data_IF_596606770086
#
_entry.id   IF_596606770086
#
_cell.length_a   1.000
_cell.length_b   1.000
_cell.length_c   1.000
_cell.angle_alpha   90.00
_cell.angle_beta   90.00
_cell.angle_gamma   90.00
#
_symmetry.space_group_name_H-M   'P 1'
#
loop_
_entity.id
_entity.type
_entity.pdbx_description
1 polymer ?
#
# COMPACT_ATOMS: atom_id res chain seq x y z
N UNK A 1 1.54 18.51 -11.53
CA UNK A 1 1.94 17.00 -11.17
C UNK A 1 0.44 16.73 -11.28
N UNK A 2 -0.20 15.62 -10.72
CA UNK A 2 -1.30 15.29 -10.00
C UNK A 2 -1.28 15.84 -8.65
N UNK A 3 -1.90 15.95 -7.97
CA UNK A 3 -1.93 16.17 -6.72
C UNK A 3 -2.69 14.90 -5.98
N UNK A 4 -2.02 14.39 -5.65
CA UNK A 4 -2.62 12.97 -4.37
C UNK A 4 -3.48 13.17 -3.32
N UNK A 5 -4.76 12.59 -3.59
CA UNK A 5 -5.16 12.80 -2.04
C UNK A 5 -4.99 11.83 -1.46
N UNK A 6 -4.20 11.79 -0.74
CA UNK A 6 -3.70 10.28 0.22
C UNK A 6 -4.87 10.23 0.92
N UNK A 7 -5.76 10.65 1.22
CA UNK A 7 -6.97 10.54 2.62
C UNK A 7 -8.28 9.48 1.53
N UNK A 8 -8.08 9.72 0.43
CA UNK A 8 -9.02 8.84 -0.55
C UNK A 8 -7.91 7.48 -0.91
N UNK A 9 -6.62 8.00 -1.30
CA UNK A 9 -6.12 6.49 -1.24
C UNK A 9 -5.88 5.40 -0.38
N UNK A 10 -6.21 6.08 0.87
CA UNK A 10 -5.90 4.78 1.97
C UNK A 10 -7.37 4.06 2.57
N UNK A 11 -8.51 4.98 1.97
CA UNK A 11 -10.35 4.37 1.99
C UNK A 11 -10.01 3.64 1.03
N UNK A 12 -9.30 3.62 -0.48
CA UNK A 12 -10.03 2.77 -1.75
C UNK A 12 -9.30 1.67 -1.15
N UNK A 13 -7.70 1.61 -0.63
CA UNK A 13 -7.07 0.48 -0.29
C UNK A 13 -7.60 -0.29 0.52
N UNK A 14 -8.50 0.22 1.88
CA UNK A 14 -8.62 -0.35 2.49
C UNK A 14 -10.14 -0.85 2.63
N UNK A 15 -10.67 -0.38 1.40
CA UNK A 15 -12.01 -0.83 1.33
C UNK A 15 -11.77 -2.34 0.07
N UNK A 16 -10.70 -2.19 -0.55
CA UNK A 16 -10.57 -3.28 -1.81
C UNK A 16 -9.55 -4.40 -0.72
N UNK A 17 -8.77 -4.26 0.57
CA UNK A 17 -8.30 -4.96 1.33
C UNK A 17 -9.49 -6.04 2.07
N UNK A 18 -10.40 -5.11 2.63
CA UNK A 18 -11.66 -5.68 2.92
C UNK A 18 -12.62 -6.89 2.26
N UNK A 19 -12.38 -7.04 1.18
CA UNK A 19 -13.05 -7.93 0.20
C UNK A 19 -12.39 -9.11 0.40
N UNK A 20 -11.19 -9.47 0.35
CA UNK A 20 -10.00 -10.13 0.64
C UNK A 20 -10.62 -11.30 2.31
N UNK A 21 -10.78 -10.36 2.92
CA UNK A 21 -10.73 -10.64 4.37
C UNK A 21 -12.11 -11.39 5.12
N UNK A 22 -12.90 -11.36 4.00
CA UNK A 22 -14.51 -12.23 4.66
C UNK A 22 -14.90 -11.76 6.01
N UNK A 23 -14.66 -13.43 6.60
CA UNK A 23 -14.82 -13.42 8.25
C UNK A 23 -14.17 -12.39 9.07
N UNK A 24 -12.79 -12.41 8.54
CA UNK A 24 -11.49 -11.74 9.78
C UNK A 24 -11.50 -10.33 9.64
N UNK A 25 -11.93 -9.83 8.82
CA UNK A 25 -11.74 -8.11 8.96
C UNK A 25 -11.71 -7.31 10.11
N UNK A 26 -12.62 -8.09 11.36
CA UNK A 26 -12.54 -7.24 12.05
C UNK A 26 -11.29 -7.22 13.07
N UNK A 27 -10.77 -8.68 13.24
CA UNK A 27 -9.14 -8.57 13.56
C UNK A 27 -8.26 -7.95 12.62
N UNK A 28 -8.20 -8.36 11.21
CA UNK A 28 -7.43 -7.70 10.54
C UNK A 28 -7.73 -5.96 10.17
N UNK A 29 -8.73 -5.46 10.39
CA UNK A 29 -9.06 -4.15 10.09
C UNK A 29 -7.54 -2.84 11.01
N UNK A 30 -7.74 -2.96 12.17
CA UNK A 30 -6.42 -2.16 12.62
C UNK A 30 -5.60 -2.22 12.23
N UNK A 31 -4.83 -3.31 12.21
CA UNK A 31 -3.58 -3.83 11.32
C UNK A 31 -3.10 -3.10 9.73
N UNK A 32 -4.34 -3.81 9.15
CA UNK A 32 -4.63 -3.41 8.03
C UNK A 32 -4.85 -2.17 7.80
N UNK A 33 -5.30 -1.18 8.74
CA UNK A 33 -5.49 0.37 8.59
C UNK A 33 -3.61 0.67 9.14
N UNK A 34 -3.18 0.31 9.72
CA UNK A 34 -1.58 0.80 10.03
C UNK A 34 -1.20 0.48 9.34
N UNK A 35 -0.88 -0.69 8.89
CA UNK A 35 0.26 -0.70 7.53
C UNK A 35 -0.03 -0.39 6.19
N UNK A 36 -1.26 0.05 5.49
CA UNK A 36 -2.01 1.13 4.55
C UNK A 36 -1.55 2.35 4.74
N UNK A 37 -1.69 3.24 6.28
CA UNK A 37 -1.60 4.04 6.69
C UNK A 37 0.12 4.28 6.23
N UNK A 38 0.98 3.82 7.06
CA UNK A 38 2.84 3.79 6.74
C UNK A 38 2.76 3.52 5.13
N UNK A 39 2.02 2.55 4.30
CA UNK A 39 2.18 2.58 3.09
C UNK A 39 2.14 4.26 1.96
N UNK A 40 0.75 4.94 2.63
CA UNK A 40 0.66 6.06 2.22
C UNK A 40 1.42 7.00 2.49
N UNK A 41 2.21 6.99 3.72
CA UNK A 41 3.42 7.91 4.01
C UNK A 41 4.47 7.49 3.72
N UNK A 42 4.73 6.15 3.17
CA UNK A 42 6.01 6.37 2.15
C UNK A 42 5.98 6.57 0.58
N UNK A 43 4.65 6.58 0.13
CA UNK A 43 3.96 7.14 -1.01
C UNK A 43 4.75 8.88 -1.17
N UNK A 44 3.87 9.25 0.15
CA UNK A 44 4.61 10.96 0.58
C UNK A 44 5.74 11.39 0.62
N UNK A 45 6.27 10.19 0.95
CA UNK A 45 7.93 10.66 1.27
C UNK A 45 8.71 10.27 0.10
N UNK A 46 8.12 9.15 -1.13
CA UNK A 46 8.99 9.08 -2.05
C UNK A 46 8.39 10.21 -2.89
N UNK A 47 7.34 10.77 -3.07
CA UNK A 47 6.86 12.00 -3.51
C UNK A 47 7.74 13.58 -3.28
N UNK A 48 8.28 13.43 -2.25
CA UNK A 48 9.10 14.52 -1.51
C UNK A 48 10.64 14.22 -2.56
N UNK A 49 11.21 13.04 -2.11
CA UNK A 49 12.22 12.76 -2.25
C UNK A 49 12.92 13.35 -3.96
N UNK A 50 12.00 12.70 -4.59
CA UNK A 50 11.38 12.54 -5.67
C UNK A 50 11.97 14.06 -6.26
N UNK A 51 10.78 15.12 -5.69
CA UNK A 51 11.29 16.62 -5.93
C UNK A 51 12.45 17.34 -5.73
N UNK A 52 13.22 16.69 -4.72
CA UNK A 52 14.17 17.09 -4.00
C UNK A 52 15.59 16.65 -5.07
N UNK A 53 15.61 15.73 -5.85
CA UNK A 53 16.39 14.71 -6.47
C UNK A 53 17.05 13.90 -5.66
N UNK A 54 16.65 13.31 -4.50
CA UNK A 54 17.39 12.57 -3.65
C UNK A 54 16.80 10.81 -3.59
N UNK A 55 15.91 10.54 -5.06
CA UNK A 55 15.66 9.21 -4.92
C UNK A 55 15.74 9.16 -6.29
N UNK A 56 15.54 7.87 -6.75
CA UNK A 56 16.00 7.34 -8.16
C UNK A 56 14.59 6.38 -8.10
N UNK A 57 13.75 5.73 -9.35
CA UNK A 57 12.76 5.53 -9.50
C UNK A 57 13.37 3.60 -8.99
N UNK A 58 14.17 3.34 -9.51
CA UNK A 58 14.89 2.14 -8.72
C UNK A 58 14.44 1.89 -7.02
N UNK A 59 15.20 3.16 -6.85
CA UNK A 59 15.07 2.91 -5.02
C UNK A 59 13.66 3.09 -4.26
N UNK A 60 13.00 3.83 -5.20
CA UNK A 60 11.72 3.92 -4.76
C UNK A 60 10.50 2.43 -5.08
N UNK A 61 11.07 1.63 -5.62
CA UNK A 61 10.42 0.40 -6.72
C UNK A 61 10.92 -0.65 -5.20
N UNK A 62 12.27 -0.40 -4.78
CA UNK A 62 12.49 -1.14 -3.47
C UNK A 62 12.34 -1.05 -2.44
N UNK A 63 12.41 0.34 -2.29
CA UNK A 63 11.38 0.91 -0.76
C UNK A 63 10.04 0.12 -0.81
N UNK A 64 8.94 0.63 -1.50
CA UNK A 64 7.69 -0.11 -1.84
C UNK A 64 7.79 -1.85 -1.52
N UNK A 65 8.33 -2.40 -2.36
CA UNK A 65 8.89 -3.78 -1.83
C UNK A 65 9.11 -4.06 -0.69
N UNK A 66 9.79 -3.47 -0.32
CA UNK A 66 10.31 -3.89 1.65
C UNK A 66 9.16 -3.75 2.03
N UNK A 67 8.23 -2.45 1.94
CA UNK A 67 6.73 -2.30 2.80
C UNK A 67 5.87 -3.22 2.45
N UNK A 68 5.71 -3.54 1.04
CA UNK A 68 4.46 -4.97 0.62
C UNK A 68 5.10 -5.73 1.78
N UNK A 69 6.46 -6.47 1.58
CA UNK A 69 6.66 -7.33 2.45
C UNK A 69 6.49 -6.94 4.02
N UNK A 70 6.68 -6.24 4.95
CA UNK A 70 6.19 -5.69 5.97
C UNK A 70 4.95 -6.20 6.36
N UNK A 71 3.83 -5.54 5.39
CA UNK A 71 2.71 -5.21 5.47
C UNK A 71 2.29 -7.21 5.45
N UNK A 72 2.75 -8.10 4.50
CA UNK A 72 2.20 -9.26 4.46
C UNK A 72 2.81 -9.85 6.07
N UNK A 73 4.24 -9.86 6.08
CA UNK A 73 3.99 -10.22 7.67
C UNK A 73 3.37 -9.90 8.72
N UNK A 74 2.82 -8.92 9.00
CA UNK A 74 1.91 -8.14 10.03
C UNK A 74 0.61 -8.53 9.53
N UNK A 75 0.63 -8.94 8.48
CA UNK A 75 -1.22 -9.34 8.32
C UNK A 75 -1.13 -11.20 8.89
N UNK A 76 0.30 -11.80 8.20
CA UNK A 76 -0.11 -13.17 8.36
C UNK A 76 0.41 -13.65 10.02
N UNK A 77 0.43 -12.51 10.98
CA UNK A 77 0.12 -12.83 12.77
C UNK A 77 -0.71 -12.95 13.40
N UNK A 78 -1.93 -12.36 12.09
CA UNK A 78 -3.41 -12.73 12.52
C UNK A 78 -4.02 -14.26 12.37
N UNK A 79 -3.84 -14.39 13.62
CA UNK A 79 -5.24 -15.92 13.23
C UNK A 79 -6.39 -15.84 12.17
N UNK A 80 -5.88 -16.99 11.65
CA UNK A 80 -7.27 -16.96 10.39
C UNK A 80 -6.70 -16.78 9.36
N UNK A 81 -5.95 -16.03 9.05
CA UNK A 81 -5.41 -15.28 7.84
C UNK A 81 -4.44 -16.29 7.12
N UNK A 82 -4.93 -16.77 5.58
CA UNK A 82 -4.13 -17.34 5.05
C UNK A 82 -2.87 -16.85 4.38
N UNK A 83 -2.08 -17.19 4.35
CA UNK A 83 -0.81 -16.78 2.90
C UNK A 83 -1.79 -15.47 1.67
N UNK A 84 -2.33 -17.13 0.84
CA UNK A 84 -3.33 -16.54 0.02
C UNK A 84 -4.35 -15.08 0.16
N UNK A 85 -5.15 -15.73 1.21
CA UNK A 85 -5.70 -14.20 1.78
C UNK A 85 -5.06 -12.85 1.64
N UNK A 86 -3.83 -12.84 2.56
CA UNK A 86 -2.87 -11.89 2.67
C UNK A 86 -2.45 -11.07 1.18
N UNK A 87 -1.82 -11.99 0.58
CA UNK A 87 -1.83 -11.93 -0.72
C UNK A 87 -2.55 -11.18 -1.67
N UNK A 88 -3.68 -12.08 -1.62
CA UNK A 88 -5.10 -11.22 -2.64
C UNK A 88 -5.22 -10.04 -1.85
N UNK A 89 -5.15 -9.86 -0.91
CA UNK A 89 -5.52 -8.45 -0.12
C UNK A 89 -4.90 -7.38 -0.62
N UNK A 90 -3.20 -7.21 -0.41
CA UNK A 90 -2.17 -6.16 -0.65
C UNK A 90 -2.33 -6.20 -1.94
N UNK A 91 -2.41 -7.14 -3.37
CA UNK A 91 -2.24 -7.05 -4.47
C UNK A 91 -3.45 -6.30 -4.62
N UNK A 92 -4.73 -7.03 -4.46
CA UNK A 92 -6.17 -5.57 -4.53
C UNK A 92 -6.04 -4.25 -4.27
N UNK A 93 -5.41 -3.92 -2.29
CA UNK A 93 -4.83 -2.73 -2.47
C UNK A 93 -4.31 -1.68 -3.53
N UNK A 94 -3.14 -2.53 -3.56
CA UNK A 94 -2.04 -1.94 -4.43
C UNK A 94 -2.77 -1.47 -6.07
N UNK A 95 -3.56 -2.58 -6.46
CA UNK A 95 -3.62 -2.73 -7.73
C UNK A 95 -5.16 -1.26 -8.17
N UNK A 96 -5.77 -0.74 -7.01
CA UNK A 96 -7.02 0.00 -7.05
C UNK A 96 -6.32 1.63 -6.77
N UNK A 97 -4.99 1.51 -6.45
CA UNK A 97 -3.98 3.10 -6.53
C UNK A 97 -3.27 2.79 -7.68
N UNK A 98 -2.74 2.05 -8.34
CA UNK A 98 -1.81 2.23 -9.05
C UNK A 98 -1.31 3.15 -9.79
N UNK A 99 -2.64 3.05 -10.82
CA UNK A 99 -2.97 3.94 -11.50
C UNK A 99 -2.72 5.60 -11.46
N UNK A 100 -3.47 6.18 -10.11
CA UNK A 100 -3.04 7.14 -9.60
C UNK A 100 -2.01 7.46 -8.91
N UNK A 101 -1.00 6.07 -8.53
CA UNK A 101 0.13 7.07 -8.05
C UNK A 101 1.18 6.87 -8.85
N UNK A 102 1.36 5.89 -9.82
CA UNK A 102 1.91 6.13 -11.03
C UNK A 102 2.26 7.17 -11.88
N UNK A 103 0.75 7.55 -12.33
CA UNK A 103 0.46 8.96 -12.83
C UNK A 103 0.78 9.76 -12.24
N UNK A 104 0.80 10.32 -10.57
CA UNK A 104 0.89 11.71 -10.31
C UNK A 104 2.84 11.67 -9.51
N UNK A 105 3.09 10.32 -9.49
CA UNK A 105 4.53 10.52 -9.30
C UNK A 105 5.20 10.58 -10.63
N UNK A 106 4.72 9.58 -11.92
CA UNK A 106 5.55 10.18 -12.89
C UNK A 106 6.21 8.93 -13.42
N UNK A 107 6.31 7.72 -12.28
CA UNK A 107 6.83 6.28 -12.59
C UNK A 107 5.95 5.25 -12.67
N UNK A 108 6.75 4.38 -12.94
CA UNK A 108 5.91 3.07 -12.66
C UNK A 108 6.01 2.29 -11.52
N UNK A 109 6.11 2.62 -10.32
CA UNK A 109 6.11 2.10 -8.89
C UNK A 109 5.96 1.08 -8.11
N UNK A 110 4.76 1.14 -8.96
CA UNK A 110 3.43 -0.25 -7.99
C UNK A 110 2.91 -1.14 -8.80
#
# INVERSE_FOLDING_TARGET
MADIDYSQLLKDMLAAMKQSFTNDWNDAQPYAKAELNSFVDNIKLINKLKSDGKITEEKAKLYLEMQKGSMRIVLLTIDGLTILAVENAINAALDVVRNTVNTAIGWTIL
#
